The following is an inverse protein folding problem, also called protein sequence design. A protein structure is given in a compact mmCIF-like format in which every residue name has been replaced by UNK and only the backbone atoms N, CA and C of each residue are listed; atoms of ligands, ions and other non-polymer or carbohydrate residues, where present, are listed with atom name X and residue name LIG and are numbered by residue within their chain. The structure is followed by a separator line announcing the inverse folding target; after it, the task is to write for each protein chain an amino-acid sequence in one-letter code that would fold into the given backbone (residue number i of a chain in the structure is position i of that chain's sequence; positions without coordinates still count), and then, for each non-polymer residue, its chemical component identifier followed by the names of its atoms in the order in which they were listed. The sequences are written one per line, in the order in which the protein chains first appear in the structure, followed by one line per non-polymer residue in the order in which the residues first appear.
data_IF_894562577675
#
_entry.id   IF_894562577675
#
_cell.length_a   1.000
_cell.length_b   1.000
_cell.length_c   1.000
_cell.angle_alpha   90.00
_cell.angle_beta   90.00
_cell.angle_gamma   90.00
#
_symmetry.space_group_name_H-M   'P 1'
#
loop_
_entity.id
_entity.type
_entity.pdbx_description
1 polymer ?
#
# COMPACT_ATOMS: atom_id res chain seq x y z
N UNK A 1 25.70 12.41 -47.80
CA UNK A 1 23.70 12.00 -47.10
C UNK A 1 23.53 12.90 -46.20
N UNK A 2 22.71 14.07 -47.00
CA UNK A 2 21.65 14.75 -45.89
C UNK A 2 20.44 14.44 -46.05
N UNK A 3 20.08 14.05 -44.62
CA UNK A 3 18.86 13.61 -43.92
C UNK A 3 18.16 14.54 -44.08
N UNK A 4 16.80 14.91 -44.80
CA UNK A 4 15.85 16.00 -44.89
C UNK A 4 15.20 16.22 -43.39
N UNK A 5 14.75 17.26 -43.13
CA UNK A 5 14.25 18.00 -41.87
C UNK A 5 13.38 17.56 -41.85
N UNK A 6 12.38 16.81 -42.48
CA UNK A 6 11.32 16.26 -41.98
C UNK A 6 11.63 14.98 -41.64
N UNK A 7 12.37 13.89 -41.65
CA UNK A 7 13.36 12.60 -41.35
C UNK A 7 13.71 12.76 -40.01
N UNK A 8 14.23 13.79 -39.79
CA UNK A 8 15.02 14.36 -38.51
C UNK A 8 13.75 14.38 -37.55
N UNK A 9 12.68 15.20 -38.06
CA UNK A 9 11.30 15.74 -37.43
C UNK A 9 10.65 14.19 -36.67
N UNK A 10 10.26 13.30 -37.90
CA UNK A 10 9.50 12.14 -37.66
C UNK A 10 10.55 10.97 -36.94
N UNK A 11 11.76 10.88 -36.42
CA UNK A 11 12.48 10.53 -35.53
C UNK A 11 12.64 10.93 -34.11
N UNK A 12 12.81 12.31 -34.13
CA UNK A 12 12.41 12.93 -32.75
C UNK A 12 11.40 12.88 -31.82
N UNK A 13 9.97 12.29 -33.29
CA UNK A 13 9.36 12.25 -32.15
C UNK A 13 8.17 10.66 -32.02
N UNK A 14 9.24 9.87 -32.84
CA UNK A 14 9.02 8.45 -32.58
C UNK A 14 9.77 8.21 -31.29
N UNK A 15 11.17 9.15 -30.97
CA UNK A 15 12.00 8.98 -29.74
C UNK A 15 11.35 9.63 -28.58
N UNK A 16 10.59 10.55 -28.49
CA UNK A 16 9.96 11.26 -28.05
C UNK A 16 8.57 10.24 -27.06
N UNK A 17 7.75 9.64 -27.90
CA UNK A 17 6.48 9.08 -27.64
C UNK A 17 6.73 7.43 -26.96
N UNK A 18 8.48 7.03 -27.40
CA UNK A 18 9.08 5.88 -26.66
C UNK A 18 9.13 6.38 -25.52
N UNK A 19 10.06 7.51 -24.91
CA UNK A 19 10.33 8.12 -23.78
C UNK A 19 9.18 8.26 -22.77
N UNK A 20 7.94 8.42 -23.25
CA UNK A 20 6.37 9.02 -22.72
C UNK A 20 5.77 7.32 -22.42
N UNK A 21 6.11 6.28 -23.18
CA UNK A 21 5.65 5.41 -23.12
C UNK A 21 6.50 4.79 -21.86
N UNK A 22 7.73 5.00 -21.52
CA UNK A 22 8.67 4.99 -20.94
C UNK A 22 8.31 5.09 -19.16
N UNK A 23 7.13 6.00 -19.16
CA UNK A 23 6.68 6.72 -17.96
C UNK A 23 6.40 5.37 -17.21
N UNK A 24 7.07 4.35 -15.96
CA UNK A 24 6.95 3.19 -15.95
C UNK A 24 5.59 3.32 -14.97
N UNK A 25 4.43 2.12 -15.25
CA UNK A 25 3.78 2.02 -14.35
C UNK A 25 4.82 1.05 -13.68
N UNK A 26 4.58 1.04 -11.97
CA UNK A 26 5.31 0.14 -11.01
C UNK A 26 4.44 -1.11 -11.22
N UNK A 27 5.87 -2.17 -11.68
CA UNK A 27 5.21 -3.70 -11.43
C UNK A 27 5.34 -4.03 -10.08
N UNK A 28 4.66 -5.75 -10.05
CA UNK A 28 4.51 -6.30 -8.60
C UNK A 28 5.95 -6.12 -7.92
N UNK A 29 6.88 -6.41 -8.90
CA UNK A 29 8.29 -6.24 -8.32
C UNK A 29 8.77 -5.30 -7.53
N UNK A 30 8.69 -3.98 -7.96
CA UNK A 30 8.24 -3.12 -7.24
C UNK A 30 8.05 -2.50 -5.99
N UNK A 31 7.06 -3.10 -6.18
CA UNK A 31 6.53 -2.81 -4.61
C UNK A 31 6.87 -3.91 -3.29
N UNK A 32 7.20 -5.08 -4.23
CA UNK A 32 8.04 -5.95 -3.42
C UNK A 32 9.32 -5.36 -2.55
N UNK A 33 10.62 -4.73 -3.67
CA UNK A 33 11.43 -4.20 -3.64
C UNK A 33 11.49 -2.92 -2.75
N UNK A 34 10.16 -2.48 -2.82
CA UNK A 34 10.02 -1.05 -1.83
C UNK A 34 9.74 -1.68 -0.47
N UNK A 35 8.97 -2.95 -0.26
CA UNK A 35 8.79 -3.40 1.20
C UNK A 35 9.94 -3.84 1.84
N UNK A 36 10.82 -4.27 0.89
CA UNK A 36 12.07 -4.91 1.39
C UNK A 36 13.37 -3.78 1.89
N UNK A 37 12.96 -2.71 1.08
CA UNK A 37 14.09 -1.29 1.30
C UNK A 37 13.58 -0.60 2.63
N UNK A 38 12.22 -0.93 3.05
CA UNK A 38 11.37 -0.21 3.98
C UNK A 38 11.34 -1.10 5.21
N UNK A 39 11.36 -2.24 4.94
CA UNK A 39 11.13 -3.73 6.09
C UNK A 39 11.37 -2.79 7.39
N UNK A 40 12.06 -2.35 8.06
CA UNK A 40 12.54 -2.02 9.35
C UNK A 40 11.56 -0.88 9.40
N UNK A 41 11.22 -0.02 8.87
CA UNK A 41 10.14 1.33 9.37
C UNK A 41 8.60 0.47 9.19
N UNK A 42 8.76 -0.30 8.53
CA UNK A 42 7.23 -0.91 8.56
C UNK A 42 7.23 -1.93 9.85
N UNK A 43 7.72 -2.23 10.45
CA UNK A 43 8.15 -3.18 11.36
C UNK A 43 8.09 -2.58 12.67
N UNK A 44 8.70 -1.18 12.56
CA UNK A 44 8.86 -0.69 13.80
C UNK A 44 7.28 0.15 13.88
N UNK A 45 6.43 0.24 12.66
CA UNK A 45 5.43 1.17 12.59
C UNK A 45 4.34 -0.02 13.38
N UNK A 46 4.27 -1.31 12.82
CA UNK A 46 3.23 -2.44 12.88
C UNK A 46 3.40 -2.54 14.45
N UNK A 47 4.71 -2.86 14.84
CA UNK A 47 5.20 -2.46 16.90
C UNK A 47 4.57 -1.77 17.58
N UNK A 48 4.43 -0.09 17.32
CA UNK A 48 3.84 1.19 17.34
C UNK A 48 1.99 0.38 17.37
N UNK A 49 1.66 0.00 16.22
CA UNK A 49 0.39 -0.25 16.09
C UNK A 49 -0.21 -1.28 17.19
N UNK A 50 0.22 -2.18 16.99
CA UNK A 50 -0.18 -2.96 18.17
C UNK A 50 -0.24 -2.53 19.72
N UNK A 51 1.04 -2.02 20.05
CA UNK A 51 0.92 -1.37 21.55
C UNK A 51 0.36 -0.29 21.39
N UNK A 52 -0.34 0.79 21.35
CA UNK A 52 -0.69 1.62 21.59
C UNK A 52 -2.42 1.32 20.81
N UNK A 53 -2.10 0.59 19.83
CA UNK A 53 -4.25 0.85 19.22
C UNK A 53 -4.36 -0.63 19.55
N UNK A 54 -4.04 -1.81 18.82
CA UNK A 54 -4.76 -3.24 19.02
C UNK A 54 -5.12 -3.65 20.16
N UNK A 55 -4.16 -3.92 20.73
CA UNK A 55 -4.34 -4.27 22.86
C UNK A 55 -5.19 -3.19 23.35
N UNK A 56 -5.00 -2.05 23.26
CA UNK A 56 -6.02 -0.80 23.70
C UNK A 56 -7.41 -0.91 23.24
N UNK A 57 -7.67 -1.40 22.23
CA UNK A 57 -9.24 -1.30 21.87
C UNK A 57 -9.65 -2.22 21.50
N UNK A 58 -9.09 -3.52 21.69
CA UNK A 58 -9.69 -4.82 21.67
C UNK A 58 -10.90 -5.25 22.15
N UNK A 59 -11.41 -4.67 22.79
CA UNK A 59 -12.79 -4.64 22.94
C UNK A 59 -14.06 -3.88 22.23
N UNK A 60 -13.63 -2.76 21.55
CA UNK A 60 -14.24 -1.30 21.56
C UNK A 60 -14.49 -0.76 20.07
N UNK A 61 -14.34 -2.02 19.21
CA UNK A 61 -13.98 -1.18 17.72
C UNK A 61 -13.58 -2.67 17.31
N UNK A 62 -14.13 -2.99 15.69
CA UNK A 62 -13.61 -3.97 14.86
C UNK A 62 -13.10 -3.13 13.83
N UNK A 63 -12.66 -2.22 13.76
CA UNK A 63 -11.89 -1.51 12.61
C UNK A 63 -11.52 -0.36 13.06
N UNK A 64 -10.19 0.10 12.76
CA UNK A 64 -9.61 1.19 13.19
C UNK A 64 -8.63 1.96 12.03
N UNK A 65 -9.16 3.22 11.39
CA UNK A 65 -8.07 3.76 10.42
C UNK A 65 -7.68 4.89 10.68
N UNK A 66 -6.26 5.07 9.69
CA UNK A 66 -5.47 5.75 9.76
C UNK A 66 -5.53 7.25 8.83
N UNK A 67 -5.41 8.05 8.42
CA UNK A 67 -5.54 8.57 7.18
C UNK A 67 -4.28 9.12 7.86
N UNK A 68 -3.73 10.60 6.47
CA UNK A 68 -2.39 11.13 6.76
C UNK A 68 -3.30 12.44 7.06
N UNK A 69 -3.02 12.89 8.11
CA UNK A 69 -3.86 13.94 8.64
C UNK A 69 -3.18 15.69 8.88
N UNK A 70 -2.06 15.61 7.93
CA UNK A 70 -1.28 17.11 7.67
C UNK A 70 -2.04 16.90 5.70
N UNK A 71 -2.22 15.98 5.29
CA UNK A 71 -3.30 16.14 4.01
C UNK A 71 -4.49 17.06 4.20
N UNK A 72 -4.77 17.96 3.26
CA UNK A 72 -6.24 18.73 3.22
C UNK A 72 -7.10 17.95 2.87
N UNK A 73 -7.08 16.67 1.44
CA UNK A 73 -8.02 16.19 1.41
C UNK A 73 -8.42 14.60 2.55
N UNK A 74 -8.47 15.05 3.71
CA UNK A 74 -9.20 14.18 5.02
C UNK A 74 -10.12 13.37 4.46
N UNK A 75 -9.62 11.88 3.59
CA UNK A 75 -11.34 11.07 3.04
C UNK A 75 -11.83 10.33 4.54
N UNK A 76 -11.75 10.23 5.41
CA UNK A 76 -12.28 9.48 6.34
C UNK A 76 -12.78 10.62 7.42
N UNK A 77 -14.15 11.28 7.79
CA UNK A 77 -14.11 11.49 9.39
C UNK A 77 -14.20 10.82 10.34
N UNK A 78 -13.64 9.23 10.06
CA UNK A 78 -13.58 8.37 11.05
C UNK A 78 -12.46 8.26 11.38
N UNK A 79 -11.31 8.27 10.60
CA UNK A 79 -10.10 8.32 10.72
C UNK A 79 -9.35 8.86 12.15
N UNK A 80 -8.40 8.11 12.66
CA UNK A 80 -7.61 8.84 13.99
C UNK A 80 -6.04 9.25 13.53
N UNK A 81 -5.91 10.84 14.05
CA UNK A 81 -4.88 10.70 14.20
C UNK A 81 -3.79 10.74 14.99
N UNK A 82 -2.29 10.51 14.68
CA UNK A 82 -1.56 10.03 15.75
C UNK A 82 -0.19 11.14 15.08
N UNK A 83 0.52 11.22 15.62
CA UNK A 83 1.94 11.97 14.68
C UNK A 83 3.11 11.44 14.34
N UNK A 84 3.09 10.65 15.02
CA UNK A 84 3.76 9.22 14.68
C UNK A 84 3.73 8.19 13.44
N UNK A 85 2.33 7.78 13.31
CA UNK A 85 1.54 7.30 12.66
C UNK A 85 1.55 7.90 11.21
N UNK A 86 1.25 9.60 11.53
CA UNK A 86 1.24 10.62 10.39
C UNK A 86 2.30 10.45 9.62
N UNK A 87 3.29 10.55 10.39
CA UNK A 87 5.28 10.67 9.63
C UNK A 87 5.51 9.40 9.41
N UNK A 88 4.73 8.75 9.76
CA UNK A 88 5.86 7.47 9.17
C UNK A 88 5.00 6.34 8.00
N UNK A 89 3.52 7.44 7.81
CA UNK A 89 2.83 7.46 6.55
C UNK A 89 3.45 8.11 5.34
N UNK A 90 3.99 9.32 5.85
CA UNK A 90 4.51 10.09 4.62
C UNK A 90 5.78 9.39 4.00
N UNK A 91 6.70 8.96 5.13
CA UNK A 91 8.02 8.38 5.13
C UNK A 91 7.53 7.10 4.20
N UNK A 92 6.93 6.17 4.12
CA UNK A 92 6.33 5.21 3.39
C UNK A 92 5.69 5.10 2.26
N UNK A 93 4.97 6.32 2.37
CA UNK A 93 4.16 7.31 1.09
C UNK A 93 2.47 6.22 1.19
N UNK A 94 2.45 6.42 2.81
CA UNK A 94 1.00 5.47 2.43
C UNK A 94 0.18 6.38 2.46
N UNK A 95 -1.18 6.33 2.41
CA UNK A 95 -2.56 6.78 2.07
C UNK A 95 -3.39 6.84 3.53
N UNK A 96 -3.27 5.34 3.68
CA UNK A 96 -4.43 5.06 4.78
C UNK A 96 -3.88 3.71 5.45
N UNK A 97 -4.36 3.58 6.27
CA UNK A 97 -3.81 2.39 7.66
C UNK A 97 -5.34 1.71 7.80
N UNK A 98 -5.53 1.03 8.08
CA UNK A 98 -6.60 0.15 8.59
C UNK A 98 -6.23 -0.97 9.33
N UNK A 99 -6.14 -1.10 10.54
CA UNK A 99 -6.67 -2.48 11.66
C UNK A 99 -7.79 -2.60 11.88
N UNK A 100 -7.76 -4.65 11.38
CA UNK A 100 -9.06 -5.03 11.17
C UNK A 100 -9.17 -6.20 12.64
N UNK A 101 -10.07 -6.28 12.98
CA UNK A 101 -10.78 -7.65 13.44
C UNK A 101 -10.93 -8.76 12.57
N UNK A 102 -10.03 -9.75 12.10
CA UNK A 102 -10.74 -11.25 11.95
C UNK A 102 -10.63 -12.34 12.81
N UNK A 103 -11.53 -13.12 12.38
CA UNK A 103 -12.44 -14.44 13.62
C UNK A 103 -11.03 -15.63 13.51
N UNK A 104 -9.88 -15.17 13.30
CA UNK A 104 -8.95 -16.90 13.01
C UNK A 104 -9.05 -17.62 14.61
N UNK A 105 -8.80 -17.07 15.73
CA UNK A 105 -8.88 -17.35 16.42
C UNK A 105 -9.92 -17.61 17.75
N UNK A 106 -11.29 -16.98 17.35
CA UNK A 106 -12.31 -16.28 18.17
C UNK A 106 -11.38 -15.82 19.15
N UNK A 107 -10.42 -15.14 19.32
CA UNK A 107 -9.81 -13.86 19.84
C UNK A 107 -10.53 -12.79 19.48
N UNK A 108 -11.47 -11.54 20.41
CA UNK A 108 -11.78 -10.41 20.00
C UNK A 108 -10.40 -9.18 19.51
N UNK A 109 -9.81 -9.84 19.09
CA UNK A 109 -8.39 -9.58 18.85
C UNK A 109 -8.14 -8.28 17.23
N UNK A 110 -7.32 -7.57 17.14
CA UNK A 110 -6.90 -7.06 15.79
C UNK A 110 -5.84 -8.18 15.61
N UNK A 111 -6.19 -9.02 13.80
CA UNK A 111 -5.15 -9.76 13.65
C UNK A 111 -4.61 -9.35 12.29
N UNK A 112 -5.27 -8.17 11.71
CA UNK A 112 -5.26 -7.81 10.39
C UNK A 112 -4.81 -6.66 10.10
N UNK A 113 -3.78 -6.19 9.26
CA UNK A 113 -3.46 -4.75 9.30
C UNK A 113 -2.96 -4.48 8.08
N UNK A 114 -3.63 -3.21 7.49
CA UNK A 114 -3.61 -3.09 5.70
C UNK A 114 -2.74 -1.73 5.90
N UNK A 115 -1.46 -1.74 5.37
CA UNK A 115 -1.01 -0.19 4.62
C UNK A 115 -0.95 -0.01 3.38
N UNK A 116 -1.97 0.67 3.44
CA UNK A 116 -2.29 0.87 1.78
C UNK A 116 -1.48 2.23 0.97
N UNK A 117 -1.46 1.69 -0.19
CA UNK A 117 0.08 3.08 -0.34
C UNK A 117 -0.76 3.84 -1.56
N UNK A 118 -0.34 5.18 -1.27
CA UNK A 118 -0.52 6.51 -1.80
C UNK A 118 -0.52 6.51 -3.60
N UNK A 119 -1.64 5.94 -4.67
CA UNK A 119 -1.70 6.52 -5.97
C UNK A 119 -2.47 7.49 -5.79
N UNK A 120 -2.31 8.23 -7.04
CA UNK A 120 -2.87 9.70 -7.87
C UNK A 120 -4.48 8.91 -8.66
N UNK A 121 -4.31 7.25 -8.92
CA UNK A 121 -5.42 6.50 -9.47
C UNK A 121 -6.44 5.86 -8.36
N UNK A 122 -7.59 6.31 -8.83
CA UNK A 122 -8.58 5.92 -7.99
C UNK A 122 -8.25 4.08 -8.11
N UNK A 123 -7.57 3.32 -8.78
CA UNK A 123 -7.53 1.95 -9.30
C UNK A 123 -5.96 1.76 -9.49
N UNK A 124 -5.70 0.43 -9.29
CA UNK A 124 -6.11 -0.85 -8.41
C UNK A 124 -5.14 -0.44 -6.94
N UNK A 125 -6.08 -0.89 -5.73
CA UNK A 125 -5.66 -0.67 -4.55
C UNK A 125 -4.61 -1.50 -4.21
N UNK A 126 -3.44 -0.91 -3.27
CA UNK A 126 -2.32 -1.86 -3.56
C UNK A 126 -1.85 -1.42 -1.84
N UNK A 127 -1.76 -2.40 -1.24
CA UNK A 127 -1.53 -2.63 0.07
C UNK A 127 -0.10 -3.37 0.51
N UNK A 128 0.15 -3.11 1.46
CA UNK A 128 1.19 -4.29 2.51
C UNK A 128 0.23 -4.82 3.51
N UNK A 129 -0.12 -6.22 3.40
CA UNK A 129 -1.25 -6.60 4.43
C UNK A 129 -0.47 -7.50 5.22
N UNK A 130 -0.63 -7.53 6.87
CA UNK A 130 -0.54 -8.24 7.87
C UNK A 130 -1.52 -8.95 7.93
N UNK A 131 -1.49 -10.54 8.29
CA UNK A 131 -2.40 -11.39 8.77
C UNK A 131 -1.60 -12.60 9.88
N UNK A 132 -2.26 -12.17 11.54
CA UNK A 132 -1.39 -12.96 12.42
C UNK A 132 -2.15 -14.69 12.51
N UNK A 133 -2.71 -14.78 11.69
CA UNK A 133 -3.47 -16.36 11.75
C UNK A 133 -2.59 -17.20 10.95
N UNK A 134 -2.41 -16.12 9.61
CA UNK A 134 -2.19 -17.17 7.82
C UNK A 134 -0.77 -16.98 7.69
N UNK A 135 0.57 -17.33 7.74
CA UNK A 135 1.74 -16.80 7.85
C UNK A 135 2.61 -17.30 6.19
N UNK A 136 1.67 -17.86 5.18
CA UNK A 136 1.40 -17.52 3.71
C UNK A 136 0.60 -17.94 2.91
N UNK A 137 0.24 -16.87 2.19
CA UNK A 137 -0.58 -17.16 1.47
C UNK A 137 -0.36 -16.74 0.01
N UNK A 138 -0.14 -17.53 -1.37
CA UNK A 138 -0.40 -16.66 -2.32
C UNK A 138 -1.55 -17.26 -2.87
N UNK A 139 -2.46 -16.36 -3.02
CA UNK A 139 -3.76 -15.83 -3.83
C UNK A 139 -3.69 -15.25 -5.61
N UNK A 140 -4.29 -15.75 -6.09
CA UNK A 140 -4.87 -15.39 -7.28
C UNK A 140 -5.75 -15.26 -8.15
N UNK A 141 -6.88 -14.15 -8.24
CA UNK A 141 -8.31 -13.99 -8.81
C UNK A 141 -7.92 -13.40 -9.67
N UNK A 142 -9.19 -13.09 -10.70
CA UNK A 142 -9.49 -12.15 -11.80
C UNK A 142 -9.46 -10.13 -11.16
N UNK A 143 -9.35 -10.32 -9.62
CA UNK A 143 -9.68 -9.02 -9.00
C UNK A 143 -8.57 -8.88 -8.09
N UNK A 144 -8.41 -9.68 -7.57
CA UNK A 144 -7.22 -9.77 -6.32
C UNK A 144 -5.91 -10.64 -6.26
N UNK A 145 -5.22 -10.37 -6.25
CA UNK A 145 -3.62 -10.70 -5.90
C UNK A 145 -2.98 -10.44 -4.86
N UNK A 146 -2.62 -11.89 -4.27
CA UNK A 146 -1.76 -11.86 -2.85
C UNK A 146 -0.80 -12.72 -2.81
N UNK A 147 0.73 -11.99 -2.92
CA UNK A 147 1.82 -12.27 -2.75
C UNK A 147 2.41 -12.35 -1.33
N UNK A 148 3.12 -13.75 -1.54
CA UNK A 148 3.95 -13.69 0.04
C UNK A 148 4.90 -12.92 -0.18
N UNK A 149 5.26 -12.26 1.09
CA UNK A 149 6.82 -11.49 1.44
C UNK A 149 7.59 -12.17 2.30
N UNK A 150 6.70 -11.81 3.74
CA UNK A 150 8.01 -12.68 5.10
C UNK A 150 6.71 -12.92 5.63
N UNK A 151 7.18 -13.55 6.57
CA UNK A 151 6.30 -13.83 7.45
C UNK A 151 4.94 -12.92 7.80
N UNK A 152 3.59 -13.52 8.04
CA UNK A 152 2.27 -12.79 7.95
C UNK A 152 2.48 -11.47 6.75
N UNK A 153 3.29 -11.36 6.62
CA UNK A 153 3.32 -9.71 5.07
C UNK A 153 3.19 -10.55 3.75
N UNK A 154 2.18 -9.87 3.51
CA UNK A 154 1.55 -10.22 2.04
C UNK A 154 1.61 -8.87 0.93
N UNK A 155 1.87 -8.74 -0.33
CA UNK A 155 1.65 -7.95 -1.14
C UNK A 155 0.14 -7.71 -1.74
N UNK A 156 -1.01 -6.57 -1.31
CA UNK A 156 -2.50 -7.20 -1.98
C UNK A 156 -2.57 -6.17 -2.51
N UNK A 157 -3.08 -6.33 -3.99
CA UNK A 157 -3.17 -6.01 -5.12
C UNK A 157 -4.53 -6.05 -5.70
N UNK A 158 -5.73 -5.00 -5.39
CA UNK A 158 -7.38 -4.68 -5.85
C UNK A 158 -7.68 -4.46 -6.72
N UNK A 159 -7.99 -4.60 -7.91
CA UNK A 159 -8.51 -3.87 -9.41
C UNK A 159 -10.39 -3.90 -9.01
N UNK A 160 -10.95 -4.60 -7.64
CA UNK A 160 -12.33 -4.81 -7.55
C UNK A 160 -13.14 -3.91 -6.96
N UNK A 161 -12.28 -2.66 -6.31
CA UNK A 161 -12.96 -2.19 -5.29
C UNK A 161 -13.80 -1.08 -6.53
N UNK A 162 -14.84 -0.55 -6.43
CA UNK A 162 -15.93 0.22 -7.40
C UNK A 162 -15.44 1.91 -7.59
#
# INVERSE_FOLDING_TARGET
MKLETNQIKTLCFIILISIVFSACTKSENDYKNDFLRNEKKIDELYVYLKSNYMDKYRNNRNRIYFDNCNKKDRKSPKGMCDDFVTEKMEELGLRQISLEKNFCNQTNEFDEVYLTLDKSSYYPIISYAFNMCKEKIVFEDKTIKLQYLKPHWSLLIDSSFP
#
